data_IF_923599572854
#
_entry.id   IF_923599572854
#
_cell.length_a   1.000
_cell.length_b   1.000
_cell.length_c   1.000
_cell.angle_alpha   90.00
_cell.angle_beta   90.00
_cell.angle_gamma   90.00
#
_symmetry.space_group_name_H-M   'P 1'
#
loop_
_entity.id
_entity.type
_entity.pdbx_description
1 polymer ?
#
# COMPACT_ATOMS: atom_id res chain seq x y z
N UNK A 1 -2.85 15.60 13.14
CA UNK A 1 -2.44 15.11 11.75
C UNK A 1 -3.16 15.28 10.74
N UNK A 2 -3.16 15.52 9.43
CA UNK A 2 -4.29 15.31 8.56
C UNK A 2 -4.17 14.01 8.00
N UNK A 3 -4.93 13.35 7.79
CA UNK A 3 -4.98 11.97 6.69
C UNK A 3 -5.08 12.15 5.37
N UNK A 4 -4.88 13.23 4.73
CA UNK A 4 -5.20 13.11 3.67
C UNK A 4 -3.73 14.41 2.97
N UNK A 5 -3.20 13.99 2.04
CA UNK A 5 -2.11 14.62 0.87
C UNK A 5 -1.98 16.43 0.89
N UNK A 6 -1.07 17.27 0.58
CA UNK A 6 -1.82 18.28 0.74
C UNK A 6 -2.55 18.73 -1.12
N UNK A 7 -2.08 17.84 -1.81
CA UNK A 7 -2.48 17.80 -3.24
C UNK A 7 -4.19 16.94 -3.04
N UNK A 8 -4.36 16.32 -2.45
CA UNK A 8 -6.06 15.80 -1.92
C UNK A 8 -6.95 16.89 -0.67
N UNK A 9 -6.17 17.37 -0.23
CA UNK A 9 -6.72 18.52 0.63
C UNK A 9 -7.08 19.67 -0.09
N UNK A 10 -6.44 20.25 -1.45
CA UNK A 10 -7.00 20.67 -2.70
C UNK A 10 -8.19 20.53 -3.30
N UNK A 11 -8.26 19.09 -3.24
CA UNK A 11 -9.48 18.83 -4.44
C UNK A 11 -10.79 18.75 -3.77
N UNK A 12 -10.03 18.75 -2.04
CA UNK A 12 -11.70 18.75 -1.13
C UNK A 12 -12.08 20.29 -1.11
N UNK A 13 -11.26 21.23 -0.69
CA UNK A 13 -10.91 22.65 -0.97
C UNK A 13 -12.22 22.95 -1.76
N UNK A 14 -11.82 22.36 -2.93
CA UNK A 14 -11.85 22.77 -4.29
C UNK A 14 -13.70 22.46 -4.61
N UNK A 15 -13.36 21.03 -3.78
CA UNK A 15 -15.51 20.01 -3.76
C UNK A 15 -16.13 20.93 -2.72
N UNK A 16 -15.84 21.22 -2.03
CA UNK A 16 -16.75 22.21 -1.15
C UNK A 16 -17.07 23.50 -1.54
N UNK A 17 -16.18 24.57 -2.08
CA UNK A 17 -16.45 25.69 -2.68
C UNK A 17 -17.15 25.61 -3.73
N UNK A 18 -17.36 24.50 -4.85
CA UNK A 18 -18.02 24.37 -6.03
C UNK A 18 -19.37 23.61 -5.64
N UNK A 19 -19.69 23.12 -4.39
CA UNK A 19 -20.91 22.22 -4.15
C UNK A 19 -21.40 23.90 -3.55
N UNK A 20 -20.95 24.56 -2.51
CA UNK A 20 -21.26 25.73 -1.60
C UNK A 20 -21.87 26.59 -2.77
N UNK A 21 -21.04 26.97 -4.20
CA UNK A 21 -21.27 27.81 -4.98
C UNK A 21 -22.76 27.69 -5.61
N UNK A 22 -23.14 26.09 -5.98
CA UNK A 22 -23.91 25.29 -6.67
C UNK A 22 -25.31 25.47 -5.15
N UNK A 23 -25.23 25.96 -4.09
CA UNK A 23 -25.99 25.71 -3.69
C UNK A 23 -26.26 24.60 -3.15
N UNK A 24 -25.58 23.51 -3.04
CA UNK A 24 -25.94 22.01 -3.01
C UNK A 24 -25.21 21.56 -1.20
N UNK A 25 -26.18 20.92 -0.82
CA UNK A 25 -25.69 20.62 0.62
C UNK A 25 -24.93 19.27 0.63
N UNK A 26 -23.86 18.38 1.54
CA UNK A 26 -23.94 17.05 1.98
C UNK A 26 -24.89 16.21 1.63
N UNK A 27 -25.46 16.32 2.13
CA UNK A 27 -26.87 15.18 2.11
C UNK A 27 -27.37 14.94 0.63
N UNK A 28 -27.60 16.27 -0.62
CA UNK A 28 -27.27 16.25 -1.88
C UNK A 28 -26.50 15.82 -3.22
N UNK A 29 -25.12 16.13 -2.68
CA UNK A 29 -24.66 15.00 -2.74
C UNK A 29 -24.46 13.70 -2.92
N UNK A 30 -25.06 13.71 -1.69
CA UNK A 30 -24.78 11.95 -0.84
C UNK A 30 -25.72 11.39 -1.74
N UNK A 31 -27.43 11.73 -1.85
CA UNK A 31 -28.50 11.07 -2.98
C UNK A 31 -27.34 10.93 -3.89
N UNK A 32 -26.83 12.04 -5.10
CA UNK A 32 -26.00 11.89 -6.25
C UNK A 32 -25.92 10.53 -6.14
N UNK A 33 -24.24 10.61 -5.39
CA UNK A 33 -23.81 9.48 -5.45
C UNK A 33 -24.23 7.88 -4.91
N UNK A 34 -25.59 7.98 -4.69
CA UNK A 34 -26.34 7.19 -3.79
C UNK A 34 -25.41 6.22 -2.28
N UNK A 35 -24.83 7.39 -1.69
CA UNK A 35 -23.91 6.99 -0.13
C UNK A 35 -24.60 7.93 0.81
N UNK A 36 -24.09 7.75 2.00
CA UNK A 36 -24.63 8.17 3.08
C UNK A 36 -24.22 9.48 3.18
N UNK A 37 -24.75 10.55 3.74
CA UNK A 37 -24.33 11.69 3.50
C UNK A 37 -22.96 12.16 4.89
N UNK A 38 -23.14 10.89 5.76
CA UNK A 38 -21.70 10.92 6.65
C UNK A 38 -20.61 10.22 6.58
N UNK A 39 -20.48 9.90 4.64
CA UNK A 39 -19.02 9.41 3.60
C UNK A 39 -18.99 10.76 3.26
N UNK A 40 -19.83 12.02 2.90
CA UNK A 40 -19.91 13.20 2.20
C UNK A 40 -18.96 14.06 3.46
N UNK A 41 -19.36 14.05 4.40
CA UNK A 41 -18.95 14.42 5.95
C UNK A 41 -17.48 14.26 5.90
N UNK A 42 -17.15 12.92 5.52
CA UNK A 42 -15.38 12.18 5.70
C UNK A 42 -14.89 12.83 4.56
N UNK A 43 -15.35 12.82 3.55
CA UNK A 43 -14.68 13.32 2.45
C UNK A 43 -14.37 14.80 2.63
N UNK A 44 -14.83 15.48 2.96
CA UNK A 44 -15.15 17.01 3.10
C UNK A 44 -13.77 17.25 4.16
N UNK A 45 -13.63 16.65 5.20
CA UNK A 45 -13.26 16.59 6.57
C UNK A 45 -11.13 16.31 5.96
N UNK A 46 -10.62 16.99 6.35
CA UNK A 46 -9.19 16.67 6.53
C UNK A 46 -8.87 15.40 7.81
N UNK A 47 -9.76 15.58 8.27
CA UNK A 47 -9.17 14.37 9.60
C UNK A 47 -9.45 12.74 9.07
N UNK A 48 -10.40 12.55 7.98
CA UNK A 48 -10.66 11.75 7.54
C UNK A 48 -9.69 11.08 6.55
N UNK A 49 -8.90 9.37 5.99
CA UNK A 49 -8.75 9.26 4.83
C UNK A 49 -9.83 9.15 3.94
N UNK A 50 -10.94 9.16 4.00
CA UNK A 50 -11.91 9.25 2.51
C UNK A 50 -11.99 10.60 1.48
N UNK A 51 -11.86 9.71 0.24
CA UNK A 51 -11.64 10.70 -0.98
C UNK A 51 -13.00 10.31 -1.80
N UNK A 52 -13.54 11.32 -2.13
CA UNK A 52 -14.24 11.18 -3.95
C UNK A 52 -13.34 10.00 -4.94
N UNK A 53 -14.08 9.68 -5.45
CA UNK A 53 -13.67 8.53 -6.55
C UNK A 53 -13.09 9.52 -7.72
N UNK A 54 -12.71 8.86 -8.83
CA UNK A 54 -13.13 10.05 -10.17
C UNK A 54 -14.30 10.17 -10.89
N UNK A 55 -14.79 9.07 -10.66
CA UNK A 55 -16.18 8.08 -10.93
C UNK A 55 -17.10 9.30 -10.29
N UNK A 56 -16.79 8.90 -8.87
CA UNK A 56 -17.92 10.41 -8.17
C UNK A 56 -17.51 11.81 -8.83
N UNK A 57 -16.47 12.19 -8.53
CA UNK A 57 -16.26 13.43 -9.17
C UNK A 57 -16.54 13.74 -10.33
N UNK A 58 -16.56 12.80 -11.14
CA UNK A 58 -17.63 12.75 -12.56
C UNK A 58 -18.62 13.09 -12.76
N UNK A 59 -19.80 12.32 -11.47
CA UNK A 59 -20.76 12.50 -11.59
C UNK A 59 -21.25 13.37 -11.24
N UNK A 60 -20.52 14.12 -10.11
CA UNK A 60 -21.31 15.37 -9.52
C UNK A 60 -20.75 16.40 -10.51
N UNK A 61 -19.72 16.39 -11.43
CA UNK A 61 -19.37 17.35 -12.32
C UNK A 61 -20.31 17.32 -13.52
N UNK A 62 -21.26 16.19 -13.94
CA UNK A 62 -22.17 16.04 -14.88
C UNK A 62 -23.19 16.45 -14.30
N UNK A 63 -23.56 16.54 -13.02
CA UNK A 63 -24.97 16.90 -12.09
C UNK A 63 -25.22 18.52 -12.32
N UNK A 64 -23.92 18.92 -12.24
CA UNK A 64 -23.97 20.47 -11.90
C UNK A 64 -23.09 21.44 -13.27
N UNK A 65 -23.41 20.32 -14.77
CA UNK A 65 -23.02 21.09 -15.55
C UNK A 65 -21.61 21.56 -16.02
N UNK A 66 -20.18 20.86 -15.16
CA UNK A 66 -19.67 21.61 -14.77
C UNK A 66 -18.10 20.62 -15.51
N UNK A 67 -16.89 21.25 -15.65
CA UNK A 67 -16.00 20.00 -16.18
C UNK A 67 -15.33 19.48 -14.46
N UNK A 68 -15.16 18.14 -14.56
CA UNK A 68 -14.52 17.68 -14.01
C UNK A 68 -12.78 18.12 -13.51
N UNK A 69 -12.57 18.71 -14.79
CA UNK A 69 -10.67 19.36 -14.08
C UNK A 69 -11.19 20.69 -13.23
N UNK A 70 -12.52 21.20 -12.54
CA UNK A 70 -12.75 22.44 -11.63
C UNK A 70 -12.74 21.55 -10.09
N UNK A 71 -12.25 20.21 -10.13
CA UNK A 71 -12.05 19.95 -8.94
C UNK A 71 -10.80 19.44 -8.53
N UNK A 72 -9.76 20.09 -9.74
CA UNK A 72 -8.10 19.79 -9.42
C UNK A 72 -7.92 20.91 -9.57
N UNK A 73 -6.64 21.12 -8.58
CA UNK A 73 -5.85 22.25 -8.88
C UNK A 73 -4.96 22.52 -10.19
N UNK A 74 -5.15 23.79 -10.57
CA UNK A 74 -4.46 24.08 -11.91
C UNK A 74 -2.65 24.18 -11.64
N UNK A 75 -2.30 23.72 -10.92
CA UNK A 75 -0.90 24.00 -11.12
C UNK A 75 -0.56 22.66 -10.04
N UNK A 76 0.68 21.93 -10.42
CA UNK A 76 1.05 21.30 -8.73
C UNK A 76 1.22 21.43 -7.58
N UNK A 77 1.03 20.58 -7.15
CA UNK A 77 1.18 20.87 -5.93
C UNK A 77 2.29 20.57 -4.98
N UNK A 78 3.05 20.92 -4.42
CA UNK A 78 4.60 20.69 -3.80
C UNK A 78 3.93 19.41 -2.53
N UNK A 79 3.51 17.77 -2.91
CA UNK A 79 3.84 17.08 -2.02
C UNK A 79 5.07 16.19 -1.71
N UNK A 80 5.49 15.74 -0.26
CA UNK A 80 6.77 15.03 -0.18
C UNK A 80 6.34 14.10 -0.14
N UNK A 81 7.03 12.82 -1.11
CA UNK A 81 5.87 11.11 -1.61
C UNK A 81 7.61 10.63 -0.50
N UNK A 82 6.76 10.03 0.28
CA UNK A 82 7.32 9.03 1.22
C UNK A 82 8.59 8.29 0.61
N UNK A 83 9.66 8.89 0.61
CA UNK A 83 11.10 8.73 0.41
C UNK A 83 11.33 6.46 0.56
N UNK A 84 11.00 5.81 0.03
CA UNK A 84 11.62 4.31 0.23
C UNK A 84 13.42 4.57 0.64
N UNK A 85 13.67 4.17 2.09
CA UNK A 85 14.91 4.39 1.79
C UNK A 85 15.48 3.15 1.39
N UNK A 86 16.27 3.68 -0.01
CA UNK A 86 16.32 2.80 -0.97
C UNK A 86 17.60 1.41 -0.34
N UNK A 87 18.62 2.60 -0.07
CA UNK A 87 19.99 2.31 0.91
C UNK A 87 19.51 0.88 2.10
N UNK A 88 18.53 1.19 2.99
CA UNK A 88 18.27 0.34 4.18
C UNK A 88 17.34 -0.93 3.60
N UNK A 89 16.44 -0.64 2.35
CA UNK A 89 15.60 -1.81 1.81
C UNK A 89 17.24 -2.65 1.13
N UNK A 90 17.83 -2.04 0.26
CA UNK A 90 19.01 -2.62 -0.05
C UNK A 90 19.94 -3.95 0.36
N UNK A 91 20.37 -3.06 2.38
CA UNK A 91 20.95 -3.54 2.89
C UNK A 91 20.00 -4.72 3.45
N UNK A 92 19.03 -4.43 4.11
CA UNK A 92 18.12 -5.52 4.48
C UNK A 92 18.16 -6.63 3.30
N UNK A 93 17.82 -6.49 2.11
CA UNK A 93 17.87 -7.77 1.41
C UNK A 93 19.07 -8.62 1.02
N UNK A 94 19.76 -8.13 1.10
CA UNK A 94 21.37 -8.21 1.17
C UNK A 94 21.69 -9.58 2.06
N UNK A 95 21.07 -9.00 3.85
CA UNK A 95 21.33 -9.61 4.75
C UNK A 95 20.23 -10.76 4.36
N UNK A 96 19.24 -10.59 3.83
CA UNK A 96 18.29 -12.22 4.06
C UNK A 96 18.96 -13.08 3.23
N UNK A 97 19.41 -11.83 1.99
CA UNK A 97 19.73 -13.36 0.78
C UNK A 97 20.90 -13.92 1.39
N UNK A 98 21.85 -13.41 2.17
CA UNK A 98 23.13 -14.34 2.86
C UNK A 98 22.42 -14.98 4.05
N UNK A 99 21.81 -14.72 4.86
CA UNK A 99 21.33 -15.80 5.88
C UNK A 99 20.38 -16.74 5.33
N UNK A 100 19.72 -16.52 3.97
CA UNK A 100 18.99 -17.41 3.55
C UNK A 100 20.28 -18.63 2.72
N UNK A 101 20.82 -18.07 1.95
CA UNK A 101 22.14 -18.65 1.18
C UNK A 101 22.88 -19.93 2.68
N UNK A 102 23.19 -19.25 3.72
CA UNK A 102 23.59 -19.94 5.18
C UNK A 102 22.73 -21.22 5.21
N UNK A 103 21.14 -21.02 5.54
CA UNK A 103 20.51 -21.82 5.85
C UNK A 103 20.42 -22.80 4.94
N UNK A 104 20.40 -22.63 3.29
CA UNK A 104 20.69 -23.58 1.84
C UNK A 104 21.84 -24.51 2.83
N UNK A 105 23.10 -24.18 2.79
CA UNK A 105 23.87 -24.36 3.11
C UNK A 105 24.42 -26.22 4.36
N UNK A 106 23.45 -24.82 5.27
CA UNK A 106 23.35 -26.18 6.72
C UNK A 106 22.11 -27.07 6.60
N UNK A 107 21.25 -27.03 5.35
CA UNK A 107 20.56 -28.03 4.67
C UNK A 107 19.27 -27.96 5.51
N UNK A 108 18.63 -26.50 5.58
CA UNK A 108 17.42 -26.46 6.68
C UNK A 108 16.62 -26.78 5.80
N UNK A 109 16.80 -26.22 4.32
CA UNK A 109 15.54 -26.82 3.08
C UNK A 109 15.55 -28.24 2.89
N UNK A 110 16.31 -29.29 3.91
CA UNK A 110 15.72 -30.49 4.01
C UNK A 110 14.36 -31.01 3.82
N UNK A 111 13.98 -30.24 4.56
CA UNK A 111 12.23 -30.56 4.78
C UNK A 111 11.67 -29.16 4.27
N UNK A 112 10.28 -29.44 4.00
CA UNK A 112 9.78 -28.17 3.83
C UNK A 112 9.54 -27.42 4.78
N UNK A 113 9.64 -26.03 4.22
CA UNK A 113 9.27 -24.95 5.79
C UNK A 113 8.58 -23.90 4.97
N UNK A 114 7.95 -23.74 6.14
CA UNK A 114 6.85 -21.94 5.66
C UNK A 114 7.75 -20.79 5.93
N UNK A 115 7.17 -19.66 5.38
CA UNK A 115 7.70 -18.88 5.25
C UNK A 115 8.18 -18.44 6.61
N UNK A 116 7.44 -18.14 7.64
CA UNK A 116 6.67 -17.84 9.20
C UNK A 116 8.69 -18.82 9.69
N UNK A 117 8.44 -20.16 9.34
CA UNK A 117 9.37 -20.84 10.65
C UNK A 117 10.92 -20.21 9.69
N UNK A 118 11.35 -19.80 8.56
CA UNK A 118 12.51 -19.32 7.90
C UNK A 118 12.43 -17.48 8.35
N UNK A 119 11.33 -16.93 8.58
CA UNK A 119 11.32 -15.85 9.37
C UNK A 119 11.82 -16.31 10.85
N UNK A 120 11.25 -16.86 11.38
CA UNK A 120 11.45 -17.48 13.19
C UNK A 120 12.90 -17.82 13.01
N UNK A 121 13.37 -18.71 12.26
CA UNK A 121 14.97 -19.07 12.17
C UNK A 121 15.85 -17.72 11.96
N UNK A 122 15.23 -16.96 10.49
CA UNK A 122 16.78 -16.09 10.29
C UNK A 122 16.56 -14.90 11.78
N UNK A 123 15.44 -14.48 12.23
CA UNK A 123 15.03 -13.56 13.78
C UNK A 123 16.05 -14.25 14.94
N UNK A 124 16.15 -15.38 14.61
CA UNK A 124 17.06 -15.40 15.81
C UNK A 124 18.76 -15.77 15.64
N UNK A 125 18.87 -15.34 14.49
CA UNK A 125 20.63 -15.13 14.40
C UNK A 125 20.95 -13.46 14.76
N UNK A 126 21.97 -13.49 15.36
CA UNK A 126 22.25 -12.12 15.79
C UNK A 126 22.71 -10.56 14.69
N UNK A 127 22.55 -11.06 13.50
CA UNK A 127 22.74 -10.51 12.38
C UNK A 127 21.24 -9.83 12.03
N UNK A 128 20.10 -10.33 12.35
CA UNK A 128 18.85 -9.86 12.64
C UNK A 128 18.37 -9.73 13.66
N UNK A 129 18.78 -9.35 15.02
CA UNK A 129 18.49 -9.08 16.51
C UNK A 129 17.07 -7.62 15.97
N UNK A 130 17.93 -7.14 15.56
CA UNK A 130 17.11 -5.28 15.37
C UNK A 130 16.48 -4.91 13.94
N UNK A 131 15.91 -6.23 13.21
CA UNK A 131 14.96 -6.14 12.19
C UNK A 131 14.10 -6.94 12.64
N UNK A 132 12.82 -6.01 11.48
CA UNK A 132 11.99 -7.02 11.81
C UNK A 132 11.48 -7.25 10.38
N UNK A 133 11.71 -8.37 10.10
CA UNK A 133 11.40 -9.22 8.80
C UNK A 133 10.04 -9.80 8.75
N UNK A 134 9.40 -9.22 7.15
CA UNK A 134 8.33 -9.37 6.40
C UNK A 134 8.11 -10.73 5.80
N UNK A 135 6.71 -11.39 5.65
CA UNK A 135 6.97 -12.38 4.14
C UNK A 135 7.63 -11.92 3.31
N UNK A 136 6.96 -10.29 2.95
CA UNK A 136 7.72 -9.98 1.59
C UNK A 136 9.20 -10.43 1.30
N UNK A 137 9.63 -9.67 2.80
CA UNK A 137 11.55 -9.70 2.70
C UNK A 137 11.72 -11.32 2.17
N UNK A 138 11.34 -11.78 2.63
CA UNK A 138 11.93 -13.37 2.13
C UNK A 138 11.42 -14.28 0.86
N UNK A 139 10.05 -13.70 0.89
CA UNK A 139 9.77 -14.41 -1.03
C UNK A 139 10.08 -13.55 -1.68
N UNK A 140 10.60 -12.31 -1.67
CA UNK A 140 11.39 -11.83 -2.61
C UNK A 140 12.77 -12.49 -2.98
N UNK A 141 13.75 -12.94 -1.57
CA UNK A 141 14.66 -13.96 -2.10
C UNK A 141 14.81 -14.99 -2.34
N UNK A 142 13.41 -15.63 -1.67
CA UNK A 142 13.52 -16.82 -2.58
C UNK A 142 12.67 -17.67 -3.77
N UNK A 143 11.87 -16.89 -4.36
CA UNK A 143 11.39 -16.99 -5.61
C UNK A 143 12.16 -16.64 -6.79
N UNK A 144 13.46 -16.17 -7.06
CA UNK A 144 14.44 -16.50 -7.55
C UNK A 144 14.88 -17.48 -7.40
N UNK A 145 15.41 -18.17 -6.59
CA UNK A 145 15.97 -18.97 -6.19
C UNK A 145 14.88 -20.43 -6.55
N UNK A 146 13.37 -20.61 -6.70
CA UNK A 146 12.99 -21.45 -6.90
C UNK A 146 12.78 -21.64 -8.72
N UNK A 147 12.65 -20.06 -9.28
CA UNK A 147 12.82 -20.13 -10.47
C UNK A 147 14.30 -20.44 -11.26
N UNK A 148 15.49 -20.25 -10.57
CA UNK A 148 16.79 -21.10 -10.58
C UNK A 148 16.69 -22.67 -10.89
N UNK A 149 15.82 -23.39 -10.00
CA UNK A 149 15.64 -24.43 -9.66
C UNK A 149 16.56 -24.94 -8.46
N UNK A 150 17.20 -24.27 -7.59
CA UNK A 150 18.20 -24.31 -6.36
C UNK A 150 17.01 -24.69 -5.42
N UNK A 151 15.62 -24.02 -5.18
CA UNK A 151 14.88 -24.40 -4.41
C UNK A 151 13.59 -24.82 -5.07
N UNK A 152 12.58 -25.97 -4.65
CA UNK A 152 11.72 -25.84 -5.02
C UNK A 152 10.14 -25.09 -4.31
N UNK A 153 8.82 -25.51 -4.63
CA UNK A 153 8.07 -24.50 -3.73
C UNK A 153 6.82 -25.12 -4.10
N UNK A 154 5.67 -25.06 -3.39
CA UNK A 154 4.11 -25.38 -3.71
C UNK A 154 3.68 -24.39 -2.37
N UNK A 155 2.04 -24.32 -2.56
CA UNK A 155 0.80 -23.80 -1.70
C UNK A 155 0.32 -24.38 -1.11
N UNK A 156 0.53 -24.37 0.18
CA UNK A 156 -0.30 -25.12 1.36
C UNK A 156 -1.27 -24.24 2.13
N UNK A 157 -2.90 -24.50 1.62
CA UNK A 157 -3.34 -23.55 2.79
C UNK A 157 -3.02 -22.37 2.60
N UNK A 158 -3.18 -21.72 1.61
CA UNK A 158 -2.65 -20.30 0.99
C UNK A 158 -1.35 -20.08 1.54
N UNK A 159 -0.67 -20.59 1.82
CA UNK A 159 0.69 -20.28 2.60
C UNK A 159 1.84 -21.04 1.58
N UNK A 160 2.63 -20.11 1.38
CA UNK A 160 3.95 -20.58 0.55
C UNK A 160 4.49 -21.45 1.65
N UNK A 161 5.22 -22.70 0.84
CA UNK A 161 6.33 -23.50 1.15
C UNK A 161 7.82 -23.85 0.45
N UNK A 162 8.61 -24.06 1.52
CA UNK A 162 10.20 -24.47 -0.01
C UNK A 162 10.69 -25.84 0.98
N UNK A 163 11.21 -25.99 -0.39
CA UNK A 163 12.26 -27.51 0.13
C UNK A 163 13.39 -27.40 -0.77
N UNK A 164 14.26 -28.50 -0.82
CA UNK A 164 15.26 -28.65 -1.53
C UNK A 164 15.17 -30.07 -1.82
N UNK A 165 14.63 -30.53 -2.67
CA UNK A 165 14.71 -32.06 -3.47
C UNK A 165 16.08 -32.67 -3.60
#
# INVERSE_FOLDING_TARGET
MDKKSKFELEIVTSSITIRVKHGKSQAYIAMILNVSEGYIGQVESPNFPSMYTHDQLNAIAIDLGISPQEFYPNHAIKQELPKKDLFAKLAKHKLVESGIAKLIKKGYFKNERYVKDIITTLGSLAEFKDLILINKDITDVLRPLTKGEILESKTIGGKNVYWKG
#
